data_IF_462215715152
#
_entry.id   IF_462215715152
#
_cell.length_a   1.000
_cell.length_b   1.000
_cell.length_c   1.000
_cell.angle_alpha   90.00
_cell.angle_beta   90.00
_cell.angle_gamma   90.00
#
_symmetry.space_group_name_H-M   'P 1'
#
loop_
_entity.id
_entity.type
_entity.pdbx_description
1 polymer ?
#
# COMPACT_ATOMS: atom_id res chain seq x y z
N UNK A 1 -17.73 -12.32 9.15
CA UNK A 1 -17.88 -13.65 8.60
C UNK A 1 -18.49 -14.54 10.15
N UNK A 2 -18.77 -15.67 9.37
CA UNK A 2 -19.24 -16.32 10.76
C UNK A 2 -18.02 -16.73 11.99
N UNK A 3 -16.93 -16.93 11.50
CA UNK A 3 -15.59 -17.75 12.19
C UNK A 3 -14.76 -16.37 12.83
N UNK A 4 -15.39 -14.66 12.24
CA UNK A 4 -14.49 -13.42 12.90
C UNK A 4 -15.44 -12.26 12.64
N UNK A 5 -16.63 -11.65 13.80
CA UNK A 5 -17.17 -10.81 13.40
C UNK A 5 -16.43 -9.50 13.39
N UNK A 6 -16.95 -8.61 13.05
CA UNK A 6 -15.99 -7.21 12.41
C UNK A 6 -15.36 -6.24 13.71
N UNK A 7 -16.67 -6.66 14.87
CA UNK A 7 -16.35 -5.61 15.99
C UNK A 7 -15.37 -5.71 16.79
N UNK A 8 -15.52 -7.32 16.78
CA UNK A 8 -14.76 -8.07 17.74
C UNK A 8 -13.06 -8.19 17.23
N UNK A 9 -12.74 -8.19 15.52
CA UNK A 9 -11.72 -7.75 15.36
C UNK A 9 -10.70 -6.48 15.47
N UNK A 10 -11.85 -5.24 15.23
CA UNK A 10 -11.61 -4.17 15.79
C UNK A 10 -11.50 -3.80 17.24
N UNK A 11 -11.82 -4.13 18.02
CA UNK A 11 -11.49 -4.48 19.26
C UNK A 11 -9.68 -5.30 19.73
N UNK A 12 -9.84 -5.64 19.29
CA UNK A 12 -8.38 -6.83 19.60
C UNK A 12 -7.09 -6.09 19.01
N UNK A 13 -7.73 -5.89 17.58
CA UNK A 13 -7.14 -5.18 16.60
C UNK A 13 -6.43 -3.79 17.21
N UNK A 14 -7.78 -3.07 17.74
CA UNK A 14 -6.76 -1.34 18.92
C UNK A 14 -6.04 -1.97 19.53
N UNK A 15 -6.33 -2.51 20.49
CA UNK A 15 -5.99 -3.28 21.27
C UNK A 15 -3.99 -3.53 21.17
N UNK A 16 -4.35 -4.42 20.61
CA UNK A 16 -2.72 -4.99 20.15
C UNK A 16 -1.63 -3.56 19.30
N UNK A 17 -2.30 -2.71 18.55
CA UNK A 17 -1.98 -1.40 18.31
C UNK A 17 -1.51 -0.79 19.16
N UNK A 18 -2.41 -0.30 20.31
CA UNK A 18 -1.85 0.59 21.33
C UNK A 18 -0.58 0.09 21.92
N UNK A 19 -0.64 -1.24 22.12
CA UNK A 19 0.26 -1.98 22.52
C UNK A 19 1.69 -1.55 21.82
N UNK A 20 1.86 -2.65 21.09
CA UNK A 20 2.35 -2.16 19.81
C UNK A 20 3.18 -0.65 20.11
N UNK A 21 2.17 0.59 19.60
CA UNK A 21 2.90 1.87 20.31
C UNK A 21 3.34 2.32 21.08
N UNK A 22 3.05 1.82 22.66
CA UNK A 22 3.83 2.04 23.76
C UNK A 22 5.04 1.17 23.96
N UNK A 23 5.37 0.06 23.35
CA UNK A 23 6.18 -0.35 23.20
C UNK A 23 7.61 -0.15 22.50
N UNK A 24 7.24 0.36 21.46
CA UNK A 24 8.26 1.10 20.42
C UNK A 24 8.06 2.41 20.51
N UNK A 25 7.55 3.20 20.86
CA UNK A 25 7.38 4.75 20.73
C UNK A 25 6.71 5.29 19.54
N UNK A 26 6.57 4.36 18.54
CA UNK A 26 6.30 5.15 17.07
C UNK A 26 5.38 4.82 16.56
N UNK A 27 4.23 5.88 16.16
CA UNK A 27 3.24 5.89 15.49
C UNK A 27 2.87 3.98 15.40
N UNK A 28 1.45 3.05 15.40
CA UNK A 28 1.01 1.89 14.73
C UNK A 28 -0.37 2.40 14.39
N UNK A 29 -0.23 1.56 13.01
CA UNK A 29 -1.91 1.32 12.80
C UNK A 29 -2.16 0.36 12.40
N UNK A 30 -3.36 -0.50 12.15
CA UNK A 30 -4.04 -1.28 11.37
C UNK A 30 -4.81 -0.69 10.83
N UNK A 31 -5.43 -1.01 9.32
CA UNK A 31 -6.45 -0.96 8.11
C UNK A 31 -7.39 -2.01 8.16
N UNK A 32 -8.39 -1.36 9.75
CA UNK A 32 -9.65 -1.83 9.89
C UNK A 32 -10.77 -2.10 8.23
N UNK A 33 -10.88 -3.21 8.17
CA UNK A 33 -11.86 -3.24 7.02
C UNK A 33 -13.01 -2.58 6.96
N UNK A 34 -13.67 -1.39 6.33
CA UNK A 34 -15.40 -1.19 6.53
C UNK A 34 -15.97 -1.46 5.36
N UNK A 35 -15.66 -2.10 4.28
CA UNK A 35 -16.32 -2.69 3.35
C UNK A 35 -17.66 -3.96 3.83
N UNK A 36 -18.67 -3.46 3.25
CA UNK A 36 -19.82 -4.04 3.90
C UNK A 36 -20.83 -4.66 2.63
N UNK A 37 -21.99 -4.82 2.87
CA UNK A 37 -22.95 -5.04 1.84
C UNK A 37 -23.90 -3.85 1.66
N UNK A 38 -24.11 -2.95 2.79
CA UNK A 38 -24.67 -1.54 2.40
C UNK A 38 -23.94 -0.09 2.86
N UNK A 39 -24.03 0.89 2.45
CA UNK A 39 -23.34 2.15 3.33
C UNK A 39 -23.59 2.37 4.61
N UNK A 40 -25.22 2.30 5.19
CA UNK A 40 -25.09 2.13 6.49
C UNK A 40 -24.56 1.01 6.97
N UNK A 41 -24.04 -0.19 6.98
CA UNK A 41 -23.09 -0.83 7.75
C UNK A 41 -21.62 -0.50 7.46
N UNK A 42 -21.37 -0.04 6.18
CA UNK A 42 -19.88 0.70 5.99
C UNK A 42 -19.21 1.94 6.79
N UNK A 43 -20.46 2.58 7.13
CA UNK A 43 -20.34 4.03 8.08
C UNK A 43 -20.75 3.45 9.39
N UNK A 44 -21.83 2.43 9.67
CA UNK A 44 -21.54 1.67 11.15
C UNK A 44 -19.79 1.07 11.38
N UNK A 45 -19.28 0.72 10.61
CA UNK A 45 -18.15 0.01 10.65
C UNK A 45 -17.02 1.54 10.83
N UNK A 46 -17.04 2.37 10.19
CA UNK A 46 -15.93 3.95 9.91
C UNK A 46 -15.90 4.57 11.48
N UNK A 47 -17.67 4.61 11.94
CA UNK A 47 -17.74 5.42 12.90
C UNK A 47 -17.46 5.01 13.91
N UNK A 48 -17.68 3.11 14.24
CA UNK A 48 -16.75 2.39 15.35
C UNK A 48 -14.93 2.62 15.16
N UNK A 49 -14.44 2.33 13.99
CA UNK A 49 -13.06 2.21 14.24
C UNK A 49 -12.95 4.32 14.36
N UNK A 50 -13.50 5.21 14.40
CA UNK A 50 -12.84 6.40 14.72
C UNK A 50 -13.47 6.08 16.41
N UNK A 51 -14.50 6.03 16.56
CA UNK A 51 -14.41 5.58 18.27
C UNK A 51 -13.84 5.00 19.38
N UNK A 52 -13.42 4.40 18.83
CA UNK A 52 -11.95 3.34 19.20
C UNK A 52 -10.68 3.69 19.04
N UNK A 53 -10.44 5.25 18.19
CA UNK A 53 -9.57 6.05 18.07
C UNK A 53 -8.24 5.28 17.04
N UNK A 54 -8.90 4.64 16.08
CA UNK A 54 -8.20 3.92 14.79
C UNK A 54 -7.66 4.99 14.08
N UNK A 55 -6.68 5.17 13.51
CA UNK A 55 -5.86 6.33 12.71
C UNK A 55 -6.10 5.99 11.15
N UNK A 56 -6.54 4.73 10.90
CA UNK A 56 -6.42 3.92 9.17
C UNK A 56 -7.77 3.23 9.00
N UNK A 57 -8.21 2.96 8.15
CA UNK A 57 -9.23 2.20 7.84
C UNK A 57 -9.30 1.59 6.44
N UNK A 58 -9.40 0.73 5.53
CA UNK A 58 -9.48 0.54 4.50
C UNK A 58 -10.61 0.46 3.85
N UNK A 59 -11.13 0.69 2.59
CA UNK A 59 -11.98 -0.03 1.56
C UNK A 59 -11.84 -0.40 -0.20
N UNK A 60 -12.56 -1.61 0.16
CA UNK A 60 -12.34 -2.16 -1.47
C UNK A 60 -13.17 -1.64 -2.40
N UNK A 61 -12.59 -0.21 -2.80
CA UNK A 61 -13.44 0.77 -3.61
C UNK A 61 -14.20 0.30 -5.05
N UNK A 62 -13.67 -1.00 -5.88
CA UNK A 62 -14.24 -1.38 -7.02
C UNK A 62 -15.80 -2.19 -6.93
N UNK A 63 -15.41 -3.13 -5.58
CA UNK A 63 -16.61 -4.20 -5.22
C UNK A 63 -17.25 -3.58 -4.33
N UNK A 64 -17.05 -2.62 -3.29
CA UNK A 64 -18.05 -1.54 -3.07
C UNK A 64 -18.38 -0.26 -3.32
N UNK A 65 -18.09 -0.04 -4.83
CA UNK A 65 -18.48 0.62 -6.01
C UNK A 65 -17.72 1.89 -5.42
N UNK A 66 -17.98 2.66 -6.88
CA UNK A 66 -17.39 4.28 -6.49
C UNK A 66 -18.48 5.17 -5.78
N UNK A 67 -19.99 4.86 -5.70
CA UNK A 67 -20.47 5.47 -5.26
C UNK A 67 -20.61 5.80 -3.39
N UNK A 68 -19.97 4.44 -2.60
CA UNK A 68 -19.85 4.20 -1.51
C UNK A 68 -18.21 4.63 -1.78
N UNK A 69 -17.41 4.64 -2.01
CA UNK A 69 -16.28 4.91 -1.88
C UNK A 69 -15.95 6.73 -1.80
N UNK A 70 -16.84 7.43 -2.46
CA UNK A 70 -16.51 8.84 -2.60
C UNK A 70 -17.50 9.35 -1.34
N UNK A 71 -18.59 8.38 -1.36
CA UNK A 71 -18.91 8.63 0.52
C UNK A 71 -17.92 8.62 1.46
N UNK A 72 -17.71 7.71 1.62
CA UNK A 72 -16.44 7.20 2.56
C UNK A 72 -15.28 8.35 2.55
N UNK A 73 -14.62 8.62 1.24
CA UNK A 73 -13.76 9.47 1.11
C UNK A 73 -13.86 10.64 1.73
N UNK A 74 -15.48 11.02 1.63
CA UNK A 74 -15.89 12.92 2.70
C UNK A 74 -16.11 12.25 3.96
N UNK A 75 -16.43 11.54 3.90
CA UNK A 75 -16.36 10.96 5.67
C UNK A 75 -14.91 11.03 6.77
N UNK A 76 -14.24 10.33 5.82
CA UNK A 76 -13.00 10.39 6.40
C UNK A 76 -11.97 11.74 6.36
N UNK A 77 -12.43 12.40 5.14
CA UNK A 77 -11.84 13.96 5.31
C UNK A 77 -12.51 14.89 6.22
N UNK A 78 -13.57 14.34 6.68
CA UNK A 78 -14.56 15.21 7.77
C UNK A 78 -14.29 14.43 9.59
N UNK A 79 -13.45 13.61 9.46
CA UNK A 79 -13.39 12.53 10.13
C UNK A 79 -11.37 12.70 11.06
N UNK A 80 -10.93 13.10 10.16
CA UNK A 80 -9.59 12.90 10.12
C UNK A 80 -9.03 11.65 10.18
N UNK A 81 -9.99 10.84 8.78
CA UNK A 81 -9.34 9.53 9.33
C UNK A 81 -8.52 9.21 8.20
N UNK A 82 -7.55 8.42 8.26
CA UNK A 82 -6.76 7.91 6.86
C UNK A 82 -7.33 6.73 6.20
N UNK A 83 -7.32 6.59 4.52
CA UNK A 83 -8.31 5.94 4.09
C UNK A 83 -7.24 5.22 2.68
N UNK A 84 -7.37 3.82 3.23
CA UNK A 84 -6.51 2.93 2.45
C UNK A 84 -7.15 2.34 1.38
N UNK A 85 -6.82 2.30 0.04
CA UNK A 85 -8.07 1.86 -0.80
C UNK A 85 -7.05 0.26 -1.45
N UNK A 86 -7.98 -0.70 -1.48
CA UNK A 86 -7.72 -1.77 -2.03
C UNK A 86 -8.58 -2.12 -3.14
N UNK A 87 -7.80 -3.04 -4.24
CA UNK A 87 -8.36 -3.05 -5.54
C UNK A 87 -9.03 -4.24 -6.03
N UNK A 88 -9.53 -4.79 -5.14
CA UNK A 88 -10.30 -6.05 -5.03
C UNK A 88 -11.41 -6.00 -6.71
N UNK A 89 -10.99 -6.96 -7.65
CA UNK A 89 -11.80 -7.29 -8.76
C UNK A 89 -11.27 -6.11 -9.73
N UNK A 90 -10.18 -5.38 -9.77
CA UNK A 90 -9.38 -4.89 -10.69
C UNK A 90 -8.87 -5.67 -11.89
N UNK A 91 -7.88 -7.24 -11.93
CA UNK A 91 -7.62 -7.70 -13.31
C UNK A 91 -8.99 -8.16 -13.80
N UNK A 92 -10.08 -8.11 -13.63
CA UNK A 92 -11.02 -8.43 -13.98
C UNK A 92 -11.01 -7.76 -15.51
N UNK A 93 -11.26 -6.04 -14.83
CA UNK A 93 -10.82 -5.35 -16.26
C UNK A 93 -9.97 -4.87 -17.24
N UNK A 94 -8.39 -4.93 -16.21
CA UNK A 94 -7.14 -4.72 -16.22
C UNK A 94 -5.90 -5.20 -17.32
N UNK A 95 -6.75 -6.88 -17.07
CA UNK A 95 -5.70 -7.75 -17.14
C UNK A 95 -5.20 -8.09 -18.87
N UNK A 96 -6.48 -7.84 -19.94
CA UNK A 96 -6.27 -8.13 -21.36
C UNK A 96 -6.01 -7.04 -21.74
N UNK A 97 -4.53 -6.94 -23.10
CA UNK A 97 -4.44 -5.39 -23.80
C UNK A 97 -5.25 -5.15 -24.96
N UNK A 98 -6.32 -6.55 -25.38
CA UNK A 98 -7.37 -6.17 -26.17
C UNK A 98 -8.68 -5.77 -25.89
N UNK A 99 -9.12 -5.74 -24.32
CA UNK A 99 -10.66 -5.56 -23.84
C UNK A 99 -10.38 -5.26 -22.44
N UNK A 100 -11.10 -3.59 -22.18
CA UNK A 100 -11.46 -3.87 -20.67
C UNK A 100 -11.17 -2.23 -20.54
N UNK A 101 -10.27 -1.71 -19.48
CA UNK A 101 -9.98 -0.62 -18.97
C UNK A 101 -8.86 -0.73 -18.02
N UNK A 102 -7.63 -0.28 -18.36
CA UNK A 102 -6.36 -0.39 -18.52
C UNK A 102 -6.28 0.47 -16.84
N UNK A 103 -5.29 -0.27 -16.28
CA UNK A 103 -5.54 0.16 -14.73
C UNK A 103 -5.16 1.59 -14.48
N UNK A 104 -4.25 2.26 -15.29
CA UNK A 104 -4.04 3.65 -14.77
C UNK A 104 -5.43 4.56 -14.82
N UNK A 105 -6.55 3.70 -15.76
CA UNK A 105 -8.08 4.89 -15.53
C UNK A 105 -8.21 4.66 -14.39
N UNK A 106 -8.40 3.30 -13.78
CA UNK A 106 -8.90 2.85 -12.48
C UNK A 106 -8.26 4.01 -11.37
N UNK A 107 -6.81 4.16 -11.72
CA UNK A 107 -5.82 5.01 -10.86
C UNK A 107 -6.38 6.29 -10.75
N UNK A 108 -6.45 7.16 -11.91
CA UNK A 108 -7.35 8.33 -12.15
C UNK A 108 -8.23 8.21 -11.25
N UNK A 109 -9.38 7.73 -11.52
CA UNK A 109 -10.76 7.36 -11.29
C UNK A 109 -10.78 7.71 -9.76
N UNK A 110 -9.93 6.30 -8.75
CA UNK A 110 -9.48 6.54 -7.63
C UNK A 110 -8.96 8.06 -6.70
N UNK A 111 -8.13 8.07 -7.31
CA UNK A 111 -7.42 10.17 -7.13
C UNK A 111 -8.29 10.53 -7.22
N UNK A 112 -9.75 11.19 -8.29
CA UNK A 112 -10.47 11.85 -8.03
C UNK A 112 -11.72 11.50 -6.89
N UNK A 113 -12.08 10.14 -6.91
CA UNK A 113 -13.08 9.68 -5.95
C UNK A 113 -12.50 10.18 -4.29
N UNK A 114 -11.53 9.50 -4.60
CA UNK A 114 -10.93 9.96 -2.58
C UNK A 114 -10.27 8.46 -2.14
N UNK A 115 -8.82 8.48 -1.75
CA UNK A 115 -8.23 7.87 -1.11
C UNK A 115 -6.74 8.17 -0.77
N UNK A 116 -6.17 7.90 0.42
CA UNK A 116 -4.84 8.07 0.94
C UNK A 116 -3.80 7.30 0.13
N UNK A 117 -4.27 6.15 0.28
CA UNK A 117 -3.06 5.04 -0.02
C UNK A 117 -4.36 4.21 -1.41
N UNK A 118 -3.32 3.62 -2.63
CA UNK A 118 -3.45 3.00 -3.55
C UNK A 118 -2.97 1.81 -3.64
N UNK A 119 -2.67 0.63 -3.79
CA UNK A 119 -2.24 -1.27 -4.41
C UNK A 119 -2.04 -0.42 -6.07
N UNK A 120 -0.86 -0.66 -6.68
CA UNK A 120 -0.50 -0.28 -7.48
C UNK A 120 0.27 -1.25 -8.20
N UNK A 121 0.51 -2.57 -7.35
CA UNK A 121 1.13 -3.49 -8.00
C UNK A 121 2.73 -3.97 -7.36
N UNK A 122 3.40 -4.61 -7.61
CA UNK A 122 4.77 -5.05 -7.27
C UNK A 122 6.18 -4.82 -8.08
N UNK A 123 6.05 -5.38 -9.84
CA UNK A 123 6.48 -5.30 -10.78
C UNK A 123 7.46 -7.14 -10.35
N UNK A 124 7.87 -7.24 -9.19
CA UNK A 124 8.37 -7.98 -8.82
C UNK A 124 8.37 -9.62 -7.95
N UNK A 125 6.57 -8.87 -8.05
CA UNK A 125 6.07 -9.84 -6.78
C UNK A 125 5.16 -11.02 -7.54
N UNK A 126 4.50 -11.33 -6.82
CA UNK A 126 3.28 -12.42 -7.27
C UNK A 126 2.52 -12.09 -8.72
N UNK A 127 2.16 -11.25 -8.66
CA UNK A 127 0.88 -10.57 -9.54
C UNK A 127 1.39 -9.88 -10.65
N UNK A 128 1.14 -9.97 -11.72
CA UNK A 128 1.20 -8.96 -12.93
C UNK A 128 1.80 -7.42 -12.67
N UNK A 129 2.64 -7.00 -13.33
CA UNK A 129 3.01 -5.39 -13.63
C UNK A 129 4.18 -5.27 -14.12
N UNK A 130 4.18 -4.89 -15.24
CA UNK A 130 5.02 -4.30 -16.07
C UNK A 130 5.76 -3.06 -15.51
N UNK A 131 7.06 -2.78 -15.75
CA UNK A 131 7.36 -2.06 -15.31
C UNK A 131 7.24 -0.89 -15.36
N UNK A 132 7.27 -0.37 -16.73
CA UNK A 132 7.38 0.93 -17.39
C UNK A 132 6.03 1.53 -17.48
N UNK A 133 5.22 0.86 -17.45
CA UNK A 133 3.42 0.97 -17.07
C UNK A 133 3.43 1.34 -16.04
N UNK A 134 3.72 0.60 -14.39
CA UNK A 134 3.73 0.98 -13.23
C UNK A 134 4.24 2.13 -12.40
N UNK A 135 5.76 2.56 -13.45
CA UNK A 135 6.25 3.71 -12.86
C UNK A 135 5.18 4.52 -13.33
N UNK A 136 4.47 4.77 -14.69
CA UNK A 136 3.41 5.91 -14.67
C UNK A 136 2.37 5.82 -14.32
N UNK A 137 1.74 4.87 -13.69
CA UNK A 137 0.39 5.08 -13.17
C UNK A 137 1.04 5.41 -11.23
N UNK A 138 2.47 5.01 -11.44
CA UNK A 138 2.75 5.35 -9.59
C UNK A 138 3.12 7.16 -9.90
N UNK A 139 3.52 8.20 -11.35
CA UNK A 139 3.32 9.11 -11.56
C UNK A 139 1.82 9.95 -11.76
N UNK A 140 1.47 9.24 -11.91
CA UNK A 140 -0.01 10.27 -12.44
C UNK A 140 -0.93 9.94 -11.04
N UNK A 141 -0.41 9.32 -9.98
CA UNK A 141 -1.15 8.90 -8.60
C UNK A 141 -0.12 10.01 -7.44
N UNK A 142 0.79 10.30 -7.91
CA UNK A 142 1.67 11.24 -6.74
C UNK A 142 1.75 12.79 -7.41
N UNK A 143 2.18 12.66 -8.92
CA UNK A 143 2.72 13.83 -9.53
C UNK A 143 1.75 14.97 -9.35
N UNK A 144 1.54 16.25 -9.94
CA UNK A 144 1.05 17.54 -9.74
C UNK A 144 0.70 17.30 -11.36
N UNK A 145 1.87 17.04 -12.24
CA UNK A 145 1.40 17.22 -13.90
C UNK A 145 2.35 16.19 -14.53
N UNK A 146 1.52 15.17 -15.24
CA UNK A 146 2.39 14.59 -15.72
C UNK A 146 2.57 14.59 -17.37
N UNK A 147 3.69 14.41 -18.07
CA UNK A 147 3.64 14.97 -19.24
C UNK A 147 3.19 13.88 -20.17
N UNK A 148 2.73 13.49 -21.42
CA UNK A 148 2.63 12.53 -22.33
C UNK A 148 3.82 11.41 -22.43
N UNK A 149 4.05 10.51 -22.20
CA UNK A 149 4.94 9.33 -22.46
C UNK A 149 4.39 8.09 -22.83
N UNK A 150 4.46 7.32 -24.41
CA UNK A 150 3.88 6.32 -24.66
C UNK A 150 4.54 5.11 -23.89
N UNK A 151 6.03 5.03 -24.13
CA UNK A 151 6.86 4.51 -23.58
C UNK A 151 6.22 4.22 -21.93
N UNK A 152 5.60 4.78 -21.52
CA UNK A 152 4.84 4.36 -20.17
C UNK A 152 3.89 4.16 -20.20
N UNK A 153 3.11 4.39 -21.11
CA UNK A 153 1.51 4.03 -21.46
C UNK A 153 1.00 5.55 -21.05
N UNK A 154 1.90 6.91 -20.65
CA UNK A 154 0.83 8.05 -20.60
C UNK A 154 0.86 8.73 -21.48
N UNK A 155 -0.95 8.42 -21.89
CA UNK A 155 -1.53 8.63 -23.55
C UNK A 155 -1.93 10.45 -23.62
N UNK A 156 -1.87 11.33 -22.48
CA UNK A 156 -2.34 12.65 -22.56
C UNK A 156 -1.29 12.98 -21.43
N UNK A 157 -1.05 14.91 -21.45
CA UNK A 157 -0.58 15.33 -20.34
C UNK A 157 -1.85 15.66 -19.48
N UNK A 158 -1.12 14.97 -18.07
CA UNK A 158 -2.50 15.03 -17.10
C UNK A 158 -2.06 16.25 -16.24
N UNK A 159 -2.87 17.41 -15.65
CA UNK A 159 -2.76 18.28 -14.65
C UNK A 159 -3.99 17.37 -13.48
N UNK A 160 -3.43 17.46 -12.24
CA UNK A 160 -4.09 17.90 -11.27
C UNK A 160 -4.91 18.90 -10.23
N UNK A 161 -3.77 19.78 -10.59
CA UNK A 161 -4.11 21.16 -10.20
C UNK A 161 -3.26 20.86 -8.69
N UNK A 162 -4.19 21.30 -8.15
CA UNK A 162 -3.59 21.37 -6.15
C UNK A 162 -4.12 19.88 -5.71
N UNK A 163 -4.66 18.94 -6.72
CA UNK A 163 -5.58 17.60 -5.99
C UNK A 163 -4.22 17.13 -4.97
N UNK A 164 -4.75 16.60 -3.90
CA UNK A 164 -3.32 15.83 -3.34
C UNK A 164 -2.69 14.31 -4.05
N UNK A 165 -1.93 14.00 -3.79
CA UNK A 165 -1.29 12.75 -4.32
C UNK A 165 -1.98 11.39 -3.51
N UNK A 166 -1.11 10.21 -3.94
CA UNK A 166 -1.82 9.19 -3.49
C UNK A 166 -0.55 7.81 -3.28
N UNK A 167 -0.25 7.56 -1.95
CA UNK A 167 -0.08 6.57 -1.58
C UNK A 167 0.35 5.67 -2.47
N UNK A 168 1.35 5.19 -3.09
CA UNK A 168 1.48 3.61 -3.94
C UNK A 168 1.73 2.94 -3.07
N UNK A 169 0.88 1.98 -2.80
CA UNK A 169 1.27 0.48 -2.27
C UNK A 169 1.52 -0.80 -2.98
N UNK A 170 2.89 -1.15 -2.78
CA UNK A 170 3.72 -2.30 -3.48
C UNK A 170 3.08 -3.82 -2.34
N UNK A 171 2.63 -4.84 -2.76
CA UNK A 171 1.97 -5.73 -2.22
C UNK A 171 1.89 -7.27 -3.23
N UNK A 172 1.93 -8.04 -2.38
CA UNK A 172 1.89 -9.39 -3.06
C UNK A 172 3.00 -10.26 -3.16
N UNK A 173 3.67 -11.52 -2.46
CA UNK A 173 4.54 -12.50 -3.09
C UNK A 173 5.96 -11.46 -3.06
N UNK A 174 5.96 -10.45 -2.01
CA UNK A 174 7.00 -9.81 -2.01
C UNK A 174 8.10 -10.06 -0.49
N UNK A 175 9.56 -10.35 -0.43
CA UNK A 175 10.56 -10.76 0.70
C UNK A 175 11.43 -9.73 0.73
N UNK A 176 12.67 -10.19 1.67
CA UNK A 176 13.32 -9.19 1.62
C UNK A 176 14.32 -8.92 0.80
N UNK A 177 14.40 -9.94 -0.25
CA UNK A 177 15.71 -9.74 -1.30
C UNK A 177 14.72 -8.66 -2.39
N UNK A 178 13.39 -8.45 -2.50
CA UNK A 178 12.72 -7.59 -3.23
C UNK A 178 13.07 -6.10 -2.94
N UNK A 179 13.90 -5.92 -1.76
CA UNK A 179 13.60 -4.77 -0.95
C UNK A 179 14.36 -3.33 -1.74
N UNK A 180 15.79 -4.13 -2.63
CA UNK A 180 16.09 -2.95 -3.18
C UNK A 180 15.44 -2.22 -4.61
N UNK A 181 14.98 -3.69 -5.35
CA UNK A 181 13.94 -3.23 -6.21
C UNK A 181 13.03 -2.24 -6.24
N UNK A 182 12.50 -2.77 -4.97
CA UNK A 182 10.68 -2.00 -4.57
C UNK A 182 11.21 -0.29 -4.12
N UNK A 183 12.36 0.12 -3.28
CA UNK A 183 12.93 1.00 -3.10
C UNK A 183 13.53 1.75 -4.32
N UNK A 184 14.07 1.41 -5.16
CA UNK A 184 14.51 1.75 -6.20
C UNK A 184 13.46 1.87 -7.50
N UNK A 185 11.86 1.45 -7.22
CA UNK A 185 11.08 1.81 -8.56
C UNK A 185 9.73 2.83 -7.74
N UNK A 186 9.31 2.44 -6.41
CA UNK A 186 8.49 3.23 -5.80
C UNK A 186 9.29 4.46 -4.71
N UNK A 187 10.01 4.88 -4.51
CA UNK A 187 10.98 5.71 -3.70
C UNK A 187 9.95 5.61 -2.51
N UNK A 188 10.04 7.12 -1.83
CA UNK A 188 10.10 6.77 -0.26
C UNK A 188 8.51 7.00 0.03
N UNK A 189 7.63 7.77 -1.39
CA UNK A 189 6.34 7.95 -0.91
C UNK A 189 5.22 6.59 -1.21
N UNK A 190 5.68 5.35 -0.58
CA UNK A 190 5.20 4.19 -0.66
C UNK A 190 5.13 3.62 0.41
N UNK A 191 4.07 2.47 0.15
CA UNK A 191 3.94 1.48 1.20
C UNK A 191 4.32 0.10 0.74
N UNK A 192 5.29 -0.14 1.04
CA UNK A 192 5.73 -1.65 1.06
C UNK A 192 5.28 -2.99 2.21
N UNK A 193 4.67 -4.16 1.42
CA UNK A 193 3.52 -4.52 2.26
C UNK A 193 3.95 -5.90 2.29
N UNK A 194 4.36 -6.92 3.41
CA UNK A 194 5.23 -8.11 3.01
C UNK A 194 3.70 -9.01 3.96
N UNK A 195 2.85 -9.73 3.41
CA UNK A 195 2.37 -10.31 4.79
C UNK A 195 2.99 -11.46 4.51
N UNK A 196 2.84 -12.51 4.04
CA UNK A 196 3.60 -13.97 3.47
C UNK A 196 5.29 -13.30 4.31
N UNK A 197 5.81 -12.40 3.32
CA UNK A 197 7.48 -12.23 3.72
C UNK A 197 7.39 -11.81 5.20
N UNK A 198 6.61 -11.75 6.46
CA UNK A 198 6.38 -11.01 8.01
C UNK A 198 6.12 -12.75 8.48
N UNK A 199 4.50 -13.29 8.25
CA UNK A 199 4.19 -14.09 8.79
C UNK A 199 5.04 -15.66 8.76
N UNK A 200 5.40 -15.45 7.52
CA UNK A 200 6.50 -16.85 7.14
C UNK A 200 8.13 -17.49 8.04
N UNK A 201 8.10 -15.75 8.78
CA UNK A 201 9.17 -15.90 9.03
C UNK A 201 9.62 -16.91 9.88
N UNK A 202 10.88 -17.88 9.82
CA UNK A 202 11.14 -18.61 10.63
C UNK A 202 10.85 -19.01 12.62
N UNK A 203 11.03 -17.23 12.87
CA UNK A 203 11.13 -16.99 13.98
C UNK A 203 9.95 -16.00 14.94
N UNK A 204 9.03 -16.15 13.59
CA UNK A 204 7.71 -15.76 13.75
C UNK A 204 7.65 -14.32 13.61
N UNK A 205 6.41 -13.33 13.85
CA UNK A 205 6.29 -11.99 13.19
C UNK A 205 7.06 -11.16 13.59
N UNK A 206 7.29 -10.99 15.02
CA UNK A 206 8.25 -10.20 15.63
C UNK A 206 9.56 -10.19 14.44
N UNK A 207 10.30 -10.91 14.22
CA UNK A 207 11.40 -11.33 13.60
C UNK A 207 11.63 -11.00 12.33
N UNK A 208 10.13 -11.66 11.51
CA UNK A 208 9.75 -10.82 9.88
C UNK A 208 10.12 -9.60 9.81
N UNK A 209 8.77 -9.08 11.06
CA UNK A 209 8.94 -7.32 10.67
C UNK A 209 9.90 -6.41 10.97
N UNK A 210 11.07 -7.09 12.47
CA UNK A 210 12.22 -6.69 11.99
C UNK A 210 13.38 -6.84 10.84
N UNK A 211 13.22 -8.26 10.08
CA UNK A 211 13.96 -8.24 9.11
C UNK A 211 13.75 -7.36 8.15
N UNK A 212 12.22 -7.03 7.95
CA UNK A 212 12.26 -6.32 6.91
C UNK A 212 12.07 -4.59 6.93
N UNK A 213 12.14 -4.40 8.37
CA UNK A 213 12.51 -3.15 8.27
C UNK A 213 13.89 -2.67 8.54
N UNK A 214 14.86 -3.78 8.68
CA UNK A 214 16.24 -4.05 8.36
C UNK A 214 16.80 -3.69 7.06
N UNK A 215 16.47 -4.31 6.34
CA UNK A 215 16.61 -4.53 4.76
C UNK A 215 16.05 -3.06 4.25
N UNK A 216 14.60 -2.63 4.61
CA UNK A 216 14.26 -1.22 4.01
C UNK A 216 15.22 -0.43 4.33
N UNK A 217 15.86 -0.20 5.83
CA UNK A 217 16.76 0.56 6.32
C UNK A 217 17.92 1.56 5.69
N UNK A 218 18.52 -0.19 5.41
CA UNK A 218 19.98 -0.64 4.72
C UNK A 218 19.74 0.13 3.43
N UNK A 219 18.69 -0.51 2.76
CA UNK A 219 18.72 0.00 0.97
C UNK A 219 18.16 1.82 1.26
N UNK A 220 17.73 1.99 2.15
CA UNK A 220 17.39 3.61 1.97
C UNK A 220 19.02 4.08 2.13
N UNK A 221 19.15 3.92 3.13
CA UNK A 221 20.77 4.22 3.59
C UNK A 221 21.65 4.38 2.73
N UNK A 222 22.16 3.18 2.02
CA UNK A 222 23.01 3.07 0.63
C UNK A 222 22.38 3.77 -0.42
N UNK A 223 21.16 3.85 -0.64
CA UNK A 223 20.68 4.68 -1.79
C UNK A 223 21.35 6.79 -1.81
N UNK A 224 20.93 6.81 -0.22
CA UNK A 224 21.19 8.11 0.09
C UNK A 224 23.26 8.30 0.03
N UNK A 225 23.36 7.11 0.43
CA UNK A 225 24.95 7.52 0.18
C UNK A 225 25.32 7.12 -1.33
N UNK A 226 25.05 7.27 -2.24
CA UNK A 226 24.71 7.14 -3.69
C UNK A 226 25.57 5.78 -4.58
N UNK A 227 24.90 4.69 -3.45
CA UNK A 227 24.70 3.25 -4.21
C UNK A 227 23.95 2.65 -4.84
N UNK A 228 24.21 2.05 -6.03
CA UNK A 228 23.57 1.54 -7.07
C UNK A 228 22.20 0.16 -6.87
N UNK A 229 21.35 0.63 -5.92
CA UNK A 229 20.32 -0.56 -5.57
C UNK A 229 19.97 -1.40 -6.28
N UNK A 230 19.57 -1.32 -7.45
CA UNK A 230 19.90 -2.57 -8.42
C UNK A 230 21.03 -3.45 -8.96
N UNK A 231 22.52 -2.94 -8.76
CA UNK A 231 23.88 -3.77 -8.90
C UNK A 231 24.03 -4.13 -7.53
N UNK A 232 24.30 -3.48 -6.77
CA UNK A 232 24.80 -3.38 -5.30
C UNK A 232 23.55 -4.11 -4.40
N UNK A 233 22.15 -4.41 -4.28
CA UNK A 233 21.31 -4.71 -3.84
C UNK A 233 21.44 -5.85 -2.90
N UNK A 234 22.34 -6.94 -3.81
CA UNK A 234 22.66 -8.24 -2.98
C UNK A 234 23.47 -7.84 -1.65
N UNK A 235 24.75 -6.90 -1.86
CA UNK A 235 25.62 -6.28 -0.68
C UNK A 235 25.35 -5.73 0.26
N UNK A 236 24.52 -4.86 -0.14
CA UNK A 236 23.53 -4.44 0.96
C UNK A 236 22.90 -4.85 1.69
N UNK A 237 22.42 -5.69 1.54
CA UNK A 237 20.85 -7.23 2.06
C UNK A 237 22.02 -7.53 2.80
N UNK A 238 23.00 -8.49 2.33
CA UNK A 238 24.46 -9.08 2.81
C UNK A 238 24.97 -8.41 4.17
N UNK A 239 25.90 -7.25 4.15
CA UNK A 239 26.12 -6.20 4.77
C UNK A 239 25.39 -6.15 5.97
N UNK A 240 23.73 -5.48 5.80
CA UNK A 240 23.05 -5.68 6.44
C UNK A 240 22.82 -6.77 7.90
N UNK A 241 22.32 -7.85 6.97
CA UNK A 241 22.71 -9.34 8.05
C UNK A 241 23.48 -9.66 8.88
N UNK A 242 24.62 -9.05 8.70
CA UNK A 242 25.96 -9.51 9.13
C UNK A 242 25.81 -9.03 10.95
N UNK A 243 24.67 -7.61 11.17
CA UNK A 243 24.34 -6.91 12.31
C UNK A 243 23.06 -7.31 12.46
N UNK A 244 21.70 -7.92 12.07
CA UNK A 244 21.05 -8.56 11.82
C UNK A 244 20.44 -9.83 11.96
N UNK A 245 20.35 -10.65 12.79
CA UNK A 245 20.00 -12.05 12.91
C UNK A 245 18.65 -12.78 12.15
N UNK A 246 17.95 -11.52 12.55
CA UNK A 246 16.54 -11.39 11.83
C UNK A 246 16.21 -10.80 10.68
N UNK A 247 17.12 -11.33 9.91
CA UNK A 247 17.08 -10.73 8.28
C UNK A 247 17.91 -12.56 7.78
N UNK A 248 16.98 -12.93 7.00
CA UNK A 248 17.70 -14.12 6.25
C UNK A 248 18.70 -13.77 5.27
N UNK A 249 19.46 -14.02 4.86
CA UNK A 249 20.35 -14.00 3.66
C UNK A 249 20.32 -15.56 3.34
#
# INVERSE_FOLDING_TARGET
>A
QPFMRWRDRFLFVQEATEKAQQETGERKGHYLNVTAPSPEEMYERAEFAKEIGAPIIMHDYLTGGFCANTGLARWCRKNGMLLHIHRAMHAVMDRNPRHGIHFRVLAKALRLSGGDHLHTGTVVGKLEGDRAATEGWIDLLRDRFIPEDRARGIFFDQDWGAMPGVFAVASGGIHVWHMPALVSIFGDDAVLQFGGGTLGHPWGNAAGAAANRVALEACVKARNEGRSLEREGKDILVAAAQHSPALPI
#
